data_IF_159941499432
#
_entry.id   IF_159941499432
#
_cell.length_a   1.000
_cell.length_b   1.000
_cell.length_c   1.000
_cell.angle_alpha   90.00
_cell.angle_beta   90.00
_cell.angle_gamma   90.00
#
_symmetry.space_group_name_H-M   'P 1'
#
loop_
_entity.id
_entity.type
_entity.pdbx_description
1 polymer ?
#
# COMPACT_ATOMS: atom_id res chain seq x y z
N UNK A 1 -23.86 -60.94 6.07
CA UNK A 1 -23.99 -59.35 6.96
C UNK A 1 -23.79 -58.71 5.86
N UNK A 2 -23.96 -58.05 5.37
CA UNK A 2 -23.27 -56.91 3.80
C UNK A 2 -22.46 -55.57 5.09
N UNK A 3 -21.04 -56.08 5.11
CA UNK A 3 -20.39 -54.29 5.54
C UNK A 3 -21.15 -52.97 5.02
N UNK A 4 -21.90 -52.40 6.08
CA UNK A 4 -21.93 -50.76 5.18
C UNK A 4 -20.60 -50.35 4.76
N UNK A 5 -20.83 -49.84 3.25
CA UNK A 5 -19.89 -49.00 2.92
C UNK A 5 -19.71 -48.15 3.48
N UNK A 6 -18.50 -47.37 4.19
CA UNK A 6 -18.24 -45.86 4.99
C UNK A 6 -18.77 -44.67 3.27
N UNK A 7 -19.32 -44.17 4.31
CA UNK A 7 -19.47 -42.97 3.33
C UNK A 7 -18.51 -42.40 2.39
N UNK A 8 -18.73 -42.30 1.12
CA UNK A 8 -17.41 -41.11 0.02
C UNK A 8 -17.04 -40.25 0.91
N UNK A 9 -15.78 -40.73 0.81
CA UNK A 9 -14.93 -38.88 1.21
C UNK A 9 -15.55 -37.96 1.00
N UNK A 10 -15.72 -36.35 0.80
CA UNK A 10 -16.40 -35.20 0.46
C UNK A 10 -15.60 -34.89 0.24
N UNK A 11 -15.27 -33.11 -0.33
CA UNK A 11 -13.97 -32.64 -0.15
C UNK A 11 -14.15 -31.33 0.80
N UNK A 12 -15.30 -31.41 1.31
CA UNK A 12 -15.48 -30.81 3.27
C UNK A 12 -14.55 -31.39 4.12
N UNK A 13 -14.62 -32.78 3.98
CA UNK A 13 -13.95 -33.74 4.89
C UNK A 13 -12.60 -33.39 4.51
N UNK A 14 -11.66 -33.31 3.22
CA UNK A 14 -10.83 -32.85 2.92
C UNK A 14 -10.19 -31.62 3.52
N UNK A 15 -11.25 -30.48 4.05
CA UNK A 15 -10.69 -29.10 4.75
C UNK A 15 -11.59 -28.28 3.36
N UNK A 16 -11.85 -28.38 2.58
CA UNK A 16 -12.59 -27.18 1.56
C UNK A 16 -13.81 -27.33 1.57
N UNK A 17 -14.43 -26.36 1.74
CA UNK A 17 -15.88 -25.95 1.54
C UNK A 17 -16.57 -25.27 0.42
N UNK A 18 -17.21 -25.47 -0.31
CA UNK A 18 -17.80 -25.09 -1.59
C UNK A 18 -19.13 -24.18 -1.51
N UNK A 19 -19.99 -24.79 -0.34
CA UNK A 19 -21.07 -23.94 0.42
C UNK A 19 -20.89 -22.77 0.98
N UNK A 20 -19.45 -22.74 2.16
CA UNK A 20 -18.81 -21.49 2.21
C UNK A 20 -18.41 -20.36 1.83
N UNK A 21 -17.24 -21.18 0.88
CA UNK A 21 -17.15 -20.12 -0.16
C UNK A 21 -18.60 -19.49 -1.60
N UNK A 22 -19.22 -19.80 -1.66
CA UNK A 22 -20.13 -19.66 -2.34
C UNK A 22 -21.18 -18.20 -1.40
N UNK A 23 -21.18 -18.87 -0.12
CA UNK A 23 -21.85 -17.79 1.08
C UNK A 23 -21.24 -16.59 0.97
N UNK A 24 -20.27 -17.04 1.42
CA UNK A 24 -18.39 -15.68 1.00
C UNK A 24 -18.87 -14.84 -0.22
N UNK A 25 -18.90 -15.25 -1.52
CA UNK A 25 -18.73 -14.41 -2.74
C UNK A 25 -20.37 -13.97 -2.81
N UNK A 26 -21.51 -14.53 -2.30
CA UNK A 26 -22.75 -13.42 -2.38
C UNK A 26 -22.90 -12.15 -1.23
N UNK A 27 -22.11 -12.42 -0.10
CA UNK A 27 -21.99 -11.56 0.91
C UNK A 27 -21.39 -10.27 0.58
N UNK A 28 -20.30 -10.75 -0.72
CA UNK A 28 -19.17 -9.60 -0.78
C UNK A 28 -19.88 -8.83 -1.97
N UNK A 29 -20.35 -9.43 -2.90
CA UNK A 29 -21.16 -8.61 -4.16
C UNK A 29 -21.60 -7.44 -3.81
N UNK A 30 -22.33 -6.97 -2.83
CA UNK A 30 -22.96 -5.62 -2.62
C UNK A 30 -21.71 -4.94 -2.20
N UNK A 31 -20.61 -5.36 -1.29
CA UNK A 31 -19.75 -4.21 -1.18
C UNK A 31 -18.23 -4.02 -2.77
N UNK A 32 -18.60 -4.70 -3.68
CA UNK A 32 -17.51 -4.48 -4.76
C UNK A 32 -18.53 -3.64 -5.73
N UNK A 33 -19.59 -3.43 -5.67
CA UNK A 33 -20.72 -2.84 -6.10
C UNK A 33 -20.38 -1.30 -5.94
N UNK A 34 -19.79 -0.61 -4.51
CA UNK A 34 -19.21 -0.11 -4.46
C UNK A 34 -18.06 1.00 -5.06
N UNK A 35 -17.26 -0.25 -5.99
CA UNK A 35 -16.00 0.38 -6.73
C UNK A 35 -16.47 0.87 -8.22
N UNK A 36 -17.64 0.38 -8.56
CA UNK A 36 -17.75 0.71 -10.00
C UNK A 36 -17.39 2.00 -10.63
N UNK A 37 -16.60 1.83 -11.57
CA UNK A 37 -16.23 3.19 -12.41
C UNK A 37 -16.42 3.24 -13.57
N UNK A 38 -16.27 3.87 -14.58
CA UNK A 38 -16.82 4.19 -15.87
C UNK A 38 -15.23 3.33 -16.17
N UNK A 39 -16.02 2.29 -17.26
CA UNK A 39 -14.87 1.46 -18.23
C UNK A 39 -14.94 -0.04 -17.77
N UNK A 40 -15.38 -0.30 -16.55
CA UNK A 40 -15.39 -1.47 -15.63
C UNK A 40 -16.56 -2.26 -15.62
N UNK A 41 -16.69 -3.50 -16.00
CA UNK A 41 -17.78 -4.12 -15.84
C UNK A 41 -17.78 -4.74 -14.43
N UNK A 42 -19.18 -4.73 -13.59
CA UNK A 42 -19.49 -4.84 -12.11
C UNK A 42 -19.95 -5.97 -12.36
N UNK A 43 -19.91 -7.24 -12.94
CA UNK A 43 -20.78 -8.04 -12.53
C UNK A 43 -19.19 -9.28 -11.94
N UNK A 44 -19.26 -9.68 -10.04
CA UNK A 44 -18.70 -10.43 -10.16
C UNK A 44 -19.42 -11.97 -10.05
N UNK A 45 -18.49 -12.95 -10.69
CA UNK A 45 -18.88 -14.36 -10.99
C UNK A 45 -18.83 -14.91 -12.01
N UNK A 46 -18.19 -14.39 -13.49
CA UNK A 46 -17.03 -14.42 -14.39
C UNK A 46 -16.17 -14.99 -13.80
N UNK A 47 -15.30 -15.86 -15.23
CA UNK A 47 -13.83 -15.99 -15.05
C UNK A 47 -13.22 -14.80 -15.54
N UNK A 48 -13.28 -13.90 -15.65
CA UNK A 48 -12.67 -12.38 -15.88
C UNK A 48 -13.36 -11.25 -15.44
N UNK A 49 -12.77 -10.19 -15.16
CA UNK A 49 -13.67 -8.67 -15.36
C UNK A 49 -13.37 -8.16 -16.51
N UNK A 50 -14.21 -7.38 -17.69
CA UNK A 50 -13.59 -6.79 -18.44
C UNK A 50 -13.57 -4.96 -18.06
N UNK A 51 -12.37 -4.36 -18.30
CA UNK A 51 -12.10 -3.12 -18.39
C UNK A 51 -12.12 -2.16 -19.80
N UNK A 52 -12.97 -1.42 -20.07
CA UNK A 52 -13.03 -0.66 -21.38
C UNK A 52 -12.27 0.44 -21.23
N UNK A 53 -11.08 0.77 -21.86
CA UNK A 53 -10.04 1.69 -22.05
C UNK A 53 -10.87 3.00 -22.67
N UNK A 54 -11.38 2.95 -23.90
CA UNK A 54 -11.87 3.95 -24.57
C UNK A 54 -13.34 4.45 -23.79
N UNK A 55 -13.92 3.46 -23.17
CA UNK A 55 -15.07 4.19 -22.47
C UNK A 55 -14.47 4.66 -21.26
N UNK A 56 -13.50 4.66 -20.55
CA UNK A 56 -12.63 5.10 -19.35
C UNK A 56 -12.46 6.57 -19.69
N UNK A 57 -12.10 6.14 -21.19
CA UNK A 57 -11.97 8.24 -21.89
C UNK A 57 -10.34 8.18 -22.49
N UNK A 58 -9.83 6.85 -22.33
CA UNK A 58 -8.42 7.02 -23.07
C UNK A 58 -8.17 6.63 -24.85
N UNK A 59 -7.16 7.50 -25.30
CA UNK A 59 -6.95 7.40 -26.50
C UNK A 59 -5.87 6.78 -27.34
N UNK A 60 -4.63 6.94 -26.86
CA UNK A 60 -3.62 6.36 -27.05
C UNK A 60 -2.92 5.30 -25.40
N UNK A 61 -3.66 4.46 -24.48
CA UNK A 61 -3.05 4.05 -23.26
C UNK A 61 -1.96 3.57 -23.64
N UNK A 62 -1.08 3.35 -22.48
CA UNK A 62 0.25 2.71 -21.86
C UNK A 62 -0.32 1.65 -20.62
N UNK A 63 -0.59 0.81 -20.71
CA UNK A 63 -0.99 -0.19 -19.33
C UNK A 63 0.36 -0.14 -18.41
N UNK A 64 0.11 -0.13 -17.16
CA UNK A 64 0.94 -0.35 -15.96
C UNK A 64 0.19 -1.15 -15.06
N UNK A 65 1.30 -1.83 -14.39
CA UNK A 65 0.65 -3.48 -13.93
C UNK A 65 1.74 -3.16 -12.72
N UNK A 66 0.85 -3.39 -11.34
CA UNK A 66 1.62 -3.79 -9.88
C UNK A 66 1.12 -4.57 -9.47
N UNK A 67 2.14 -5.63 -8.79
CA UNK A 67 1.25 -6.44 -7.67
C UNK A 67 1.85 -6.47 -6.08
N UNK A 68 1.28 -6.60 -5.15
CA UNK A 68 2.44 -6.32 -4.27
C UNK A 68 0.89 -7.57 -2.97
N UNK A 69 1.60 -7.78 -1.88
CA UNK A 69 1.06 -8.26 -0.63
C UNK A 69 1.17 -7.11 0.57
N UNK A 70 0.61 -7.66 1.53
CA UNK A 70 0.39 -6.93 3.13
C UNK A 70 1.61 -7.19 4.09
N UNK A 71 1.94 -8.30 3.79
CA UNK A 71 3.85 -8.88 4.65
C UNK A 71 2.47 -8.73 5.80
N UNK A 72 4.02 -9.04 7.16
CA UNK A 72 4.13 -9.68 8.19
C UNK A 72 3.12 -8.56 8.70
N UNK A 73 2.83 -7.65 8.78
CA UNK A 73 1.38 -7.17 9.20
C UNK A 73 0.23 -7.97 9.80
N UNK A 74 0.09 -8.48 8.49
CA UNK A 74 -1.15 -9.81 8.63
C UNK A 74 -0.93 -10.16 9.81
N UNK A 75 0.22 -10.73 10.49
CA UNK A 75 0.67 -11.47 11.88
C UNK A 75 -0.50 -10.90 13.13
N UNK A 76 -0.30 -9.54 13.23
CA UNK A 76 -1.09 -8.66 14.20
C UNK A 76 -2.46 -8.49 13.93
N UNK A 77 -3.16 -8.69 12.53
CA UNK A 77 -4.39 -8.97 12.65
C UNK A 77 -4.77 -9.58 12.37
N UNK A 78 -4.23 -11.15 12.26
CA UNK A 78 -4.25 -12.65 12.92
C UNK A 78 -4.47 -13.12 14.48
N UNK A 79 -3.49 -12.17 14.83
CA UNK A 79 -2.83 -12.44 16.68
C UNK A 79 -4.18 -11.89 17.21
N UNK A 80 -5.15 -10.53 16.55
CA UNK A 80 -5.63 -10.11 17.26
C UNK A 80 -7.38 -9.92 17.15
N UNK A 81 -7.70 -10.81 15.80
CA UNK A 81 -9.34 -10.91 15.06
C UNK A 81 -9.53 -8.99 14.61
N UNK A 82 -8.48 -8.48 13.85
CA UNK A 82 -8.82 -6.72 13.67
C UNK A 82 -8.56 -7.42 11.91
N UNK A 83 -9.54 -7.52 11.17
CA UNK A 83 -9.62 -8.34 10.17
C UNK A 83 -9.55 -6.61 9.18
N UNK A 84 -10.50 -5.32 9.05
CA UNK A 84 -11.10 -4.59 8.53
C UNK A 84 -10.12 -3.97 8.15
N UNK A 85 -8.58 -3.59 8.10
CA UNK A 85 -7.77 -2.34 7.71
C UNK A 85 -6.62 -2.82 6.73
N UNK A 86 -6.69 -4.49 7.11
CA UNK A 86 -5.14 -4.92 5.81
C UNK A 86 -5.43 -4.81 4.57
N UNK A 87 -6.68 -4.66 4.00
CA UNK A 87 -7.40 -4.65 3.23
C UNK A 87 -7.36 -3.34 2.21
N UNK A 88 -7.24 -2.04 3.20
CA UNK A 88 -6.56 -0.59 2.60
C UNK A 88 -5.16 -1.50 2.36
N UNK A 89 -4.29 -1.50 3.30
CA UNK A 89 -2.50 -1.80 3.08
C UNK A 89 -2.65 -2.44 1.83
N UNK A 90 -3.52 -3.79 1.11
CA UNK A 90 -3.20 -4.42 -0.24
C UNK A 90 -3.29 -3.47 -0.88
N UNK A 91 -4.11 -2.77 -1.06
CA UNK A 91 -4.55 -1.57 -2.15
C UNK A 91 -3.55 -0.72 -2.17
N UNK A 92 -3.17 -0.16 -1.16
CA UNK A 92 -2.15 1.10 -1.47
C UNK A 92 -1.32 0.81 -1.40
N UNK A 93 -0.14 -0.76 -1.36
CA UNK A 93 0.48 -0.76 -1.78
C UNK A 93 0.82 -0.86 -3.52
N UNK A 94 -0.06 -1.81 -3.81
CA UNK A 94 -0.27 -1.70 -5.29
C UNK A 94 -0.69 -0.46 -6.19
N UNK A 95 -1.58 0.67 -5.63
CA UNK A 95 -1.95 1.48 -6.31
C UNK A 95 -0.80 2.51 -6.34
N UNK A 96 -0.50 2.72 -5.29
CA UNK A 96 0.79 3.74 -4.83
C UNK A 96 1.96 3.45 -6.02
N UNK A 97 2.15 2.20 -5.95
CA UNK A 97 3.55 1.91 -7.28
C UNK A 97 2.90 2.14 -8.35
N UNK A 98 1.63 2.14 -8.87
CA UNK A 98 0.84 2.81 -10.16
C UNK A 98 1.34 3.87 -10.72
N UNK A 99 0.88 5.15 -9.97
CA UNK A 99 0.74 6.11 -9.82
C UNK A 99 2.45 6.96 -9.52
N UNK A 100 2.94 6.16 -8.57
CA UNK A 100 4.50 6.74 -9.19
C UNK A 100 5.09 6.72 -10.70
N UNK A 101 4.14 5.80 -11.49
CA UNK A 101 4.87 6.07 -12.67
C UNK A 101 3.95 7.12 -13.63
N UNK A 102 3.02 7.80 -12.94
CA UNK A 102 2.27 8.42 -13.99
C UNK A 102 0.77 8.17 -13.62
N UNK A 103 0.50 6.77 -13.41
CA UNK A 103 -0.53 5.90 -13.96
C UNK A 103 -1.68 6.11 -13.33
N UNK A 104 -2.76 6.04 -13.96
CA UNK A 104 -4.28 6.40 -13.04
C UNK A 104 -4.44 4.70 -12.87
N UNK A 105 -4.85 4.26 -11.16
CA UNK A 105 -5.18 3.06 -11.07
C UNK A 105 -6.22 2.90 -11.67
N UNK A 106 -6.88 1.69 -12.47
CA UNK A 106 -8.33 1.51 -12.96
C UNK A 106 -8.88 0.40 -12.37
N UNK A 107 -8.10 -0.81 -12.02
CA UNK A 107 -8.86 -1.93 -11.82
C UNK A 107 -8.05 -2.85 -10.50
N UNK A 108 -8.74 -3.29 -9.91
CA UNK A 108 -7.64 -4.29 -8.94
C UNK A 108 -8.47 -5.83 -9.07
N UNK A 109 -7.61 -6.42 -8.95
CA UNK A 109 -7.64 -8.22 -8.26
C UNK A 109 -7.55 -8.45 -7.20
N UNK A 110 -7.34 -9.15 -6.39
CA UNK A 110 -6.93 -9.63 -4.89
C UNK A 110 -6.87 -11.43 -5.27
N UNK A 111 -5.97 -11.64 -4.55
CA UNK A 111 -5.59 -13.51 -3.49
C UNK A 111 -5.67 -13.24 -2.54
N UNK A 112 -6.75 -13.99 -1.66
CA UNK A 112 -6.94 -14.19 -0.53
C UNK A 112 -7.14 -16.04 -0.35
N UNK A 113 -5.22 -16.27 0.29
CA UNK A 113 -5.45 -17.19 0.26
C UNK A 113 -5.51 -17.82 2.39
N UNK A 114 -5.55 -18.63 2.52
CA UNK A 114 -5.94 -19.32 4.02
C UNK A 114 -5.84 -20.78 4.14
N UNK A 115 -6.30 -21.20 5.35
CA UNK A 115 -6.18 -22.95 5.86
C UNK A 115 -7.35 -23.14 5.62
N UNK A 116 -8.59 -22.31 5.94
CA UNK A 116 -9.86 -22.32 6.21
C UNK A 116 -10.43 -21.32 5.79
N UNK A 117 -11.27 -20.97 5.14
CA UNK A 117 -12.47 -20.04 5.23
C UNK A 117 -13.32 -19.71 6.41
N UNK A 118 -12.95 -18.48 7.27
CA UNK A 118 -13.88 -18.02 8.07
C UNK A 118 -14.73 -16.72 7.35
N UNK A 119 -16.04 -16.94 6.71
CA UNK A 119 -16.68 -16.01 6.49
C UNK A 119 -16.82 -14.97 6.81
N UNK A 120 -17.15 -14.79 8.10
CA UNK A 120 -17.03 -13.18 8.42
C UNK A 120 -15.69 -12.52 8.80
N UNK A 121 -14.17 -13.42 8.94
CA UNK A 121 -13.19 -12.76 8.49
C UNK A 121 -13.09 -12.12 7.03
N UNK A 122 -12.80 -13.37 6.65
CA UNK A 122 -12.95 -12.90 4.99
C UNK A 122 -13.87 -11.66 4.36
N UNK A 123 -14.80 -11.73 4.97
CA UNK A 123 -15.85 -10.19 4.08
C UNK A 123 -15.38 -8.59 5.02
N UNK A 124 -14.59 -9.13 6.58
CA UNK A 124 -13.92 -7.72 6.92
C UNK A 124 -13.02 -7.39 5.89
N UNK A 125 -11.96 -8.32 5.27
CA UNK A 125 -11.13 -8.07 5.07
C UNK A 125 -11.31 -7.53 3.10
N UNK A 126 -12.40 -8.33 2.92
CA UNK A 126 -12.75 -7.74 1.17
C UNK A 126 -13.35 -5.99 1.71
N UNK A 127 -14.01 -6.01 2.38
CA UNK A 127 -14.87 -4.47 2.87
C UNK A 127 -13.49 -3.67 2.97
N UNK A 128 -12.56 -4.06 3.63
CA UNK A 128 -11.21 -3.04 3.81
C UNK A 128 -10.58 -2.83 2.28
N UNK A 129 -10.46 -3.82 1.00
CA UNK A 129 -10.29 -3.90 -0.03
C UNK A 129 -10.65 -3.22 -0.82
N UNK A 130 -12.39 -3.33 -0.67
CA UNK A 130 -13.28 -2.14 -1.42
C UNK A 130 -13.00 -0.66 -0.94
N UNK A 131 -12.73 -0.71 0.16
CA UNK A 131 -12.56 0.66 0.66
C UNK A 131 -11.46 1.35 0.04
N UNK A 132 -10.34 0.67 -0.09
CA UNK A 132 -8.86 1.48 -0.62
C UNK A 132 -9.46 1.17 -2.15
N UNK A 133 -9.93 0.31 -2.87
CA UNK A 133 -10.56 0.44 -4.17
C UNK A 133 -11.00 2.04 -4.31
N UNK A 134 -12.44 2.35 -3.48
CA UNK A 134 -12.74 3.50 -3.46
C UNK A 134 -11.97 4.82 -3.43
N UNK A 135 -11.05 4.63 -2.29
CA UNK A 135 -10.22 5.83 -2.02
C UNK A 135 -9.34 6.02 -2.94
N UNK A 136 -8.94 5.05 -3.71
CA UNK A 136 -8.17 4.99 -5.01
C UNK A 136 -8.82 5.28 -6.25
N UNK A 137 -9.99 5.11 -6.61
CA UNK A 137 -10.73 5.43 -7.39
C UNK A 137 -10.75 4.23 -8.47
N UNK A 138 -10.21 2.91 -8.36
CA UNK A 138 -10.31 1.61 -9.22
C UNK A 138 -11.64 0.73 -8.63
N UNK A 139 -12.02 -0.02 -9.52
CA UNK A 139 -12.61 -0.93 -9.41
C UNK A 139 -12.18 -2.30 -9.34
N UNK A 140 -12.83 -3.06 -8.02
CA UNK A 140 -12.09 -3.96 -7.55
C UNK A 140 -13.16 -5.44 -8.13
N UNK A 141 -12.37 -5.95 -9.67
CA UNK A 141 -13.33 -6.82 -10.71
C UNK A 141 -13.07 -7.85 -10.67
N UNK A 142 -12.46 -8.68 -9.24
CA UNK A 142 -12.97 -9.80 -9.62
C UNK A 142 -11.56 -10.29 -8.62
N UNK A 143 -10.97 -11.70 -8.71
CA UNK A 143 -10.31 -11.79 -7.07
C UNK A 143 -10.25 -13.37 -7.07
N UNK A 144 -9.70 -14.26 -6.02
CA UNK A 144 -9.08 -15.33 -5.85
C UNK A 144 -9.26 -16.01 -4.25
N UNK A 145 -10.38 -16.66 -4.03
CA UNK A 145 -10.40 -17.03 -2.38
C UNK A 145 -10.25 -18.38 -2.29
N UNK A 146 -9.20 -19.08 -1.76
CA UNK A 146 -8.14 -20.51 -2.00
C UNK A 146 -8.32 -20.99 -0.75
N UNK A 147 -8.82 -21.96 -0.06
CA UNK A 147 -8.63 -22.70 0.87
C UNK A 147 -7.44 -23.34 0.62
N UNK A 148 -6.60 -23.81 1.33
CA UNK A 148 -5.24 -24.57 1.19
C UNK A 148 -4.86 -25.31 2.48
N UNK A 149 -5.63 -26.05 2.75
CA UNK A 149 -5.45 -26.78 4.29
C UNK A 149 -4.18 -27.78 4.32
N UNK A 150 -3.84 -27.32 5.43
CA UNK A 150 -1.87 -27.80 5.39
C UNK A 150 -0.80 -27.19 5.08
N UNK A 151 -1.10 -26.18 4.11
CA UNK A 151 -0.12 -25.37 3.52
C UNK A 151 -0.21 -24.11 4.38
N UNK A 152 -1.15 -23.57 5.12
CA UNK A 152 -1.10 -22.60 5.77
C UNK A 152 -1.72 -23.18 7.68
N UNK A 153 -0.98 -22.40 8.33
CA UNK A 153 -1.69 -23.20 9.42
C UNK A 153 -2.82 -22.40 10.41
N UNK A 154 -3.79 -23.36 10.82
CA UNK A 154 -4.64 -22.43 10.97
C UNK A 154 -5.38 -21.31 11.86
N UNK A 155 -6.15 -20.43 10.68
CA UNK A 155 -6.08 -19.45 11.64
C UNK A 155 -5.32 -18.47 10.48
N UNK A 156 -4.22 -18.55 10.00
CA UNK A 156 -3.08 -18.05 8.85
C UNK A 156 -3.77 -17.88 7.58
N UNK A 157 -3.19 -16.66 6.96
CA UNK A 157 -3.99 -16.26 5.77
C UNK A 157 -3.19 -15.25 5.52
N UNK A 158 -2.94 -15.09 3.99
CA UNK A 158 -1.85 -14.23 3.49
C UNK A 158 -2.87 -13.54 1.84
N UNK A 159 -2.26 -12.15 1.45
CA UNK A 159 -3.28 -11.33 0.95
C UNK A 159 -2.12 -11.36 -0.45
N UNK A 160 -2.54 -11.30 -1.81
CA UNK A 160 -1.75 -10.80 -2.51
C UNK A 160 -2.40 -10.02 -3.49
N UNK A 161 -2.01 -8.55 -4.17
CA UNK A 161 -2.93 -7.70 -4.91
C UNK A 161 -2.62 -7.79 -6.40
N UNK A 162 -3.06 -7.56 -7.29
CA UNK A 162 -2.95 -7.13 -8.66
C UNK A 162 -3.49 -5.65 -9.16
N UNK A 163 -2.94 -4.66 -9.20
CA UNK A 163 -3.44 -3.52 -9.79
C UNK A 163 -3.00 -3.23 -11.21
N UNK A 164 -3.62 -2.50 -12.44
CA UNK A 164 -3.69 -2.14 -13.41
C UNK A 164 -4.05 -0.76 -13.90
N UNK A 165 -2.98 -0.17 -14.31
CA UNK A 165 -3.31 1.31 -14.41
C UNK A 165 -2.90 1.93 -15.93
N UNK A 166 -3.70 2.74 -16.07
CA UNK A 166 -3.42 3.19 -17.30
C UNK A 166 -2.46 4.54 -17.30
N UNK A 167 -1.50 5.09 -18.11
CA UNK A 167 -1.24 6.51 -18.47
C UNK A 167 -1.33 6.88 -20.28
N UNK A 168 -1.46 7.91 -20.71
CA UNK A 168 -1.33 8.28 -22.07
C UNK A 168 0.03 8.03 -22.54
N UNK A 169 0.14 7.65 -23.90
CA UNK A 169 1.87 7.36 -24.60
C UNK A 169 2.48 8.97 -24.03
N UNK A 170 3.02 8.56 -23.92
CA UNK A 170 4.19 10.19 -23.70
C UNK A 170 4.18 11.24 -22.29
N UNK A 171 3.47 10.66 -21.61
CA UNK A 171 2.83 11.31 -19.95
C UNK A 171 3.52 10.59 -19.01
N UNK A 172 4.12 9.46 -19.16
CA UNK A 172 5.08 8.38 -18.42
C UNK A 172 6.11 9.22 -17.68
N UNK A 173 5.98 9.14 -15.80
CA UNK A 173 7.23 9.71 -15.23
C UNK A 173 8.28 8.41 -15.49
N UNK A 174 9.50 8.67 -15.67
CA UNK A 174 10.52 8.26 -16.32
C UNK A 174 11.91 8.51 -14.95
N UNK A 175 11.56 9.71 -14.37
CA UNK A 175 12.59 10.51 -13.73
C UNK A 175 13.43 11.40 -14.35
N UNK A 176 13.39 11.27 -16.17
CA UNK A 176 14.14 11.97 -16.64
C UNK A 176 13.95 13.29 -16.80
N UNK A 177 13.01 13.62 -16.44
CA UNK A 177 12.84 14.90 -16.49
C UNK A 177 13.23 15.97 -15.39
N UNK A 178 13.97 14.99 -14.37
CA UNK A 178 14.71 15.34 -12.74
C UNK A 178 15.81 16.31 -12.82
N UNK A 179 15.69 17.64 -12.78
CA UNK A 179 16.85 18.42 -12.79
C UNK A 179 17.69 18.77 -11.65
N UNK A 180 18.97 19.52 -11.43
CA UNK A 180 19.48 19.78 -10.13
C UNK A 180 18.34 21.26 -10.38
N UNK A 181 18.28 21.51 -9.00
CA UNK A 181 17.25 22.36 -8.61
C UNK A 181 16.14 22.05 -8.31
N UNK A 182 15.43 21.12 -8.48
CA UNK A 182 14.47 20.76 -8.32
C UNK A 182 14.09 20.69 -6.82
N UNK A 183 12.69 20.75 -6.21
CA UNK A 183 12.95 20.47 -5.02
C UNK A 183 11.83 19.02 -4.42
N UNK A 184 12.29 18.41 -3.30
CA UNK A 184 11.68 16.83 -2.76
C UNK A 184 10.56 17.94 -1.91
N UNK A 185 9.17 16.93 -2.01
CA UNK A 185 7.74 17.30 -1.32
C UNK A 185 8.00 16.11 -0.72
N UNK A 186 7.56 16.10 0.39
CA UNK A 186 7.51 14.89 1.37
C UNK A 186 5.91 14.83 1.94
N UNK A 187 5.20 14.02 1.01
CA UNK A 187 3.85 13.37 1.88
C UNK A 187 3.67 12.75 2.93
N UNK A 188 2.88 13.38 3.88
CA UNK A 188 3.16 12.35 5.53
C UNK A 188 2.27 11.44 5.11
N UNK A 189 3.51 10.03 6.19
CA UNK A 189 2.47 8.80 6.38
C UNK A 189 1.94 9.21 7.22
N UNK A 190 0.71 7.89 7.46
CA UNK A 190 -0.11 7.69 8.59
C UNK A 190 0.59 6.61 9.84
N UNK A 191 1.76 6.63 9.86
CA UNK A 191 2.06 5.59 10.83
C UNK A 191 3.53 4.63 9.61
N UNK A 192 3.68 3.36 10.45
CA UNK A 192 4.68 2.79 9.80
C UNK A 192 4.11 2.19 8.39
N UNK A 193 2.84 2.08 7.91
CA UNK A 193 2.68 1.36 6.58
C UNK A 193 2.48 -0.13 6.42
N UNK A 194 2.81 -0.72 5.61
CA UNK A 194 2.94 -2.05 5.30
C UNK A 194 4.31 -2.64 5.59
N UNK A 195 5.31 -1.66 5.83
CA UNK A 195 6.52 -2.15 5.53
C UNK A 195 7.45 -2.54 6.99
N UNK A 196 8.25 -2.99 6.96
CA UNK A 196 9.31 -3.30 8.42
C UNK A 196 9.04 -3.92 9.53
N UNK A 197 7.43 -4.78 9.35
CA UNK A 197 6.27 -5.44 10.27
C UNK A 197 7.15 -6.26 11.07
N UNK A 198 7.79 -7.20 10.54
CA UNK A 198 9.12 -8.01 11.34
C UNK A 198 10.02 -7.84 12.17
N UNK A 199 10.34 -6.43 12.37
CA UNK A 199 11.06 -5.47 12.91
C UNK A 199 10.19 -5.08 14.10
N UNK A 200 9.30 -4.21 13.64
CA UNK A 200 8.14 -4.01 14.33
C UNK A 200 7.86 -4.90 15.88
N UNK A 201 7.10 -5.89 14.96
CA UNK A 201 6.89 -7.36 16.01
C UNK A 201 7.76 -8.02 16.88
N UNK A 202 8.84 -7.72 16.25
CA UNK A 202 10.03 -8.05 17.13
C UNK A 202 10.37 -7.09 18.49
N UNK A 203 10.16 -5.61 17.95
CA UNK A 203 10.14 -5.03 18.95
C UNK A 203 9.23 -4.85 20.09
N UNK A 204 8.20 -5.21 19.47
CA UNK A 204 7.02 -5.43 21.03
C UNK A 204 6.70 -6.61 21.72
N UNK A 205 7.54 -7.53 21.13
CA UNK A 205 7.43 -8.76 21.49
C UNK A 205 8.90 -8.61 22.70
N UNK A 206 9.97 -7.99 22.80
CA UNK A 206 10.91 -7.40 24.05
C UNK A 206 10.16 -6.41 24.62
N UNK A 207 9.63 -5.32 24.33
CA UNK A 207 8.38 -5.13 25.08
C UNK A 207 7.83 -5.36 26.19
N UNK A 208 7.39 -6.69 25.85
CA UNK A 208 6.29 -7.46 26.71
C UNK A 208 5.29 -7.26 26.75
N UNK A 209 4.75 -5.74 26.13
CA UNK A 209 3.36 -5.57 26.04
C UNK A 209 2.16 -6.45 25.08
N UNK A 210 1.30 -6.63 25.62
CA UNK A 210 0.11 -7.31 25.04
C UNK A 210 -0.51 -6.73 23.83
N UNK A 211 -0.71 -6.85 22.68
CA UNK A 211 -1.66 -6.45 21.69
C UNK A 211 -2.43 -5.55 22.15
N UNK A 212 -3.61 -5.55 23.18
CA UNK A 212 -5.04 -5.13 23.75
C UNK A 212 -4.07 -3.82 24.85
N UNK A 213 -2.87 -3.68 25.12
CA UNK A 213 -2.28 -2.67 26.14
C UNK A 213 -2.92 -1.36 25.42
N UNK A 214 -3.27 -0.12 26.42
CA UNK A 214 -2.99 1.04 25.96
C UNK A 214 -1.55 0.89 24.98
N UNK A 215 -1.97 2.27 24.10
CA UNK A 215 -0.60 2.65 22.84
C UNK A 215 0.22 3.09 23.46
N UNK A 216 1.82 3.67 23.19
CA UNK A 216 2.92 4.41 24.34
C UNK A 216 2.48 5.86 23.69
N UNK A 217 2.34 5.60 21.94
CA UNK A 217 2.24 6.79 21.47
C UNK A 217 1.62 7.13 20.80
N UNK A 218 -0.22 6.35 20.95
CA UNK A 218 -1.29 6.96 20.95
C UNK A 218 -2.46 6.97 22.14
N UNK A 219 -2.96 7.67 22.54
CA UNK A 219 -3.34 7.70 24.03
C UNK A 219 -4.65 7.19 23.50
N UNK A 220 -5.28 6.96 22.49
CA UNK A 220 -6.85 7.00 21.85
C UNK A 220 -7.02 5.38 21.62
N UNK A 221 -5.90 5.05 21.13
CA UNK A 221 -5.59 3.27 20.44
C UNK A 221 -4.85 2.51 21.75
N UNK A 222 -5.43 1.06 21.06
CA UNK A 222 -4.58 0.21 21.85
C UNK A 222 -3.40 -0.24 20.77
N UNK A 223 -2.34 -1.38 21.48
CA UNK A 223 -1.00 -1.02 20.89
C UNK A 223 -1.39 -1.73 19.37
N UNK A 224 -2.07 -2.68 19.14
CA UNK A 224 -2.60 -3.23 17.79
C UNK A 224 -3.40 -2.29 16.81
N UNK A 225 -4.45 -1.63 17.60
CA UNK A 225 -5.42 -0.76 16.49
C UNK A 225 -4.43 0.74 15.98
N UNK A 226 -3.21 0.97 17.00
CA UNK A 226 -2.54 2.24 16.21
C UNK A 226 -1.58 1.37 15.50
N UNK A 227 -1.07 -0.06 15.54
CA UNK A 227 0.24 -0.35 14.46
C UNK A 227 -0.49 -0.97 13.67
N UNK A 228 -1.98 -0.91 13.24
CA UNK A 228 -2.65 -1.56 11.93
C UNK A 228 -3.37 -0.51 11.11
N UNK A 229 -3.38 0.90 11.90
CA UNK A 229 -3.67 1.99 10.85
C UNK A 229 -3.09 1.71 9.45
N UNK A 230 -4.04 1.96 8.08
CA UNK A 230 -3.59 1.60 6.83
C UNK A 230 -2.57 2.04 6.28
N UNK A 231 -2.01 1.90 5.43
CA UNK A 231 -0.94 2.57 4.41
C UNK A 231 -2.03 3.57 3.81
N UNK A 232 -1.39 4.61 3.47
CA UNK A 232 -2.21 6.17 2.96
C UNK A 232 -2.23 5.75 1.83
N UNK A 233 -3.27 6.03 0.80
CA UNK A 233 -3.30 6.14 -0.70
C UNK A 233 -3.38 7.62 -1.06
N UNK A 234 -2.53 7.68 -2.00
CA UNK A 234 -1.90 8.90 -2.03
C UNK A 234 -2.50 9.38 -3.87
N UNK A 235 -3.19 8.45 -3.98
CA UNK A 235 -3.45 8.52 -5.80
C UNK A 235 -3.96 9.87 -6.29
N UNK A 236 -5.50 10.23 -5.67
CA UNK A 236 -6.01 11.30 -5.94
C UNK A 236 -5.67 12.67 -6.10
N UNK A 237 -4.81 12.66 -4.69
CA UNK A 237 -4.15 14.28 -4.47
C UNK A 237 -3.04 13.79 -5.91
N UNK A 238 -2.07 13.01 -5.67
CA UNK A 238 -1.21 12.82 -6.77
C UNK A 238 -1.81 12.97 -8.34
N UNK A 239 -2.72 12.30 -8.61
CA UNK A 239 -3.35 12.59 -10.30
C UNK A 239 -3.66 14.49 -10.20
N UNK A 240 -3.75 14.81 -9.22
CA UNK A 240 -4.52 16.52 -9.35
C UNK A 240 -3.23 17.02 -9.41
N UNK A 241 -1.56 16.83 -8.97
CA UNK A 241 -0.17 17.41 -8.83
C UNK A 241 -0.36 17.06 -10.26
N UNK A 242 -0.27 16.09 -10.55
CA UNK A 242 0.16 15.97 -11.81
C UNK A 242 -0.28 16.49 -13.18
N UNK A 243 -1.69 17.05 -12.51
CA UNK A 243 -1.93 17.69 -13.92
C UNK A 243 -1.24 18.98 -14.36
N UNK A 244 -0.60 19.67 -13.28
CA UNK A 244 0.07 20.31 -13.35
C UNK A 244 1.47 20.56 -14.52
N UNK A 245 1.85 19.25 -14.95
CA UNK A 245 2.69 19.06 -15.48
C UNK A 245 3.86 19.75 -15.36
N UNK A 246 4.46 19.56 -13.64
CA UNK A 246 5.64 20.16 -13.17
C UNK A 246 5.97 19.18 -11.92
N UNK A 247 5.19 17.92 -11.70
CA UNK A 247 5.76 16.90 -11.41
C UNK A 247 6.94 16.26 -12.21
N UNK A 248 8.20 15.76 -11.66
CA UNK A 248 8.85 15.14 -12.69
C UNK A 248 9.55 13.75 -12.14
N UNK A 249 9.05 13.48 -10.90
CA UNK A 249 9.50 12.05 -10.31
C UNK A 249 8.43 11.82 -9.09
N UNK A 250 7.89 11.00 -9.04
CA UNK A 250 7.86 10.10 -7.57
C UNK A 250 8.03 9.03 -7.43
N UNK A 251 8.40 8.33 -5.81
CA UNK A 251 8.69 7.86 -5.07
C UNK A 251 8.00 7.86 -3.65
N UNK A 252 7.18 6.04 -3.98
CA UNK A 252 7.04 5.40 -3.04
C UNK A 252 7.57 4.62 -2.12
N UNK A 253 7.62 5.32 -0.78
CA UNK A 253 8.67 5.06 0.59
C UNK A 253 7.88 3.73 1.09
N UNK A 254 8.35 2.50 0.63
CA UNK A 254 8.33 0.99 1.19
C UNK A 254 9.52 0.81 1.46
N UNK A 255 9.83 -0.50 1.41
CA UNK A 255 11.25 -1.29 2.09
C UNK A 255 12.11 -0.92 1.33
N UNK A 256 13.27 -0.71 2.37
CA UNK A 256 14.42 0.09 1.80
C UNK A 256 14.13 1.79 1.92
N UNK A 257 13.45 1.93 2.75
CA UNK A 257 13.26 3.62 2.98
C UNK A 257 13.35 4.98 2.35
N UNK A 258 13.50 5.99 2.71
CA UNK A 258 13.88 7.38 1.41
C UNK A 258 15.06 6.74 1.22
N UNK A 259 16.30 5.89 1.69
CA UNK A 259 17.28 5.64 1.25
C UNK A 259 17.67 4.72 -0.15
N UNK A 260 16.89 3.89 -0.19
CA UNK A 260 16.72 3.12 -1.57
C UNK A 260 15.57 3.19 -2.53
N UNK A 261 14.37 3.81 -2.05
CA UNK A 261 13.42 4.18 -3.12
C UNK A 261 13.32 5.81 -3.63
N UNK A 262 13.96 6.55 -3.46
CA UNK A 262 14.38 7.99 -4.13
C UNK A 262 15.28 7.51 -5.01
N UNK A 263 16.03 7.20 -4.71
CA UNK A 263 17.36 6.92 -6.22
C UNK A 263 16.17 6.06 -7.47
N UNK A 264 15.74 5.57 -7.24
CA UNK A 264 14.82 4.56 -8.05
C UNK A 264 14.50 5.49 -9.21
N UNK A 265 14.11 6.85 -9.06
CA UNK A 265 13.70 7.90 -9.84
C UNK A 265 14.39 8.65 -10.34
N UNK A 266 15.85 8.91 -9.83
CA UNK A 266 16.76 9.68 -10.21
C UNK A 266 17.32 9.22 -11.39
N UNK A 267 17.92 10.16 -12.27
CA UNK A 267 19.23 10.00 -13.26
C UNK A 267 20.41 10.01 -12.36
N UNK A 268 21.58 8.98 -13.00
CA UNK A 268 22.40 8.41 -11.94
C UNK A 268 23.22 9.65 -11.68
N UNK A 269 23.59 10.61 -12.43
CA UNK A 269 23.96 12.12 -12.19
C UNK A 269 23.72 12.95 -11.26
N UNK A 270 22.47 12.50 -10.19
CA UNK A 270 21.53 13.32 -9.80
C UNK A 270 21.62 12.90 -8.50
N UNK A 271 21.53 13.56 -7.28
CA UNK A 271 21.66 13.51 -5.68
C UNK A 271 20.45 13.86 -5.03
N UNK A 272 19.97 13.95 -4.26
CA UNK A 272 19.26 14.23 -3.02
C UNK A 272 19.88 14.78 -2.00
N UNK A 273 19.48 16.01 -1.49
CA UNK A 273 20.00 16.47 0.00
C UNK A 273 18.53 16.80 0.45
N UNK A 274 18.02 16.15 1.64
CA UNK A 274 17.16 15.92 2.42
C UNK A 274 17.32 16.57 3.81
N UNK A 275 16.62 17.23 4.40
CA UNK A 275 16.67 17.81 6.10
C UNK A 275 15.54 17.81 6.87
N UNK A 276 16.39 16.62 7.58
CA UNK A 276 15.94 15.52 8.32
C UNK A 276 14.65 16.33 9.38
N UNK A 277 14.94 17.59 9.94
CA UNK A 277 14.73 18.33 10.78
C UNK A 277 13.22 19.26 10.03
N UNK A 278 12.45 19.08 8.75
CA UNK A 278 11.61 19.61 7.49
C UNK A 278 10.50 19.37 8.19
N UNK A 279 10.02 17.72 8.37
CA UNK A 279 8.99 17.20 8.88
C UNK A 279 9.09 16.73 10.00
N UNK A 280 7.75 16.35 10.53
CA UNK A 280 7.10 15.48 11.96
C UNK A 280 7.26 14.24 11.41
N UNK A 281 7.91 13.14 12.55
CA UNK A 281 7.78 11.97 12.41
C UNK A 281 6.62 11.87 13.35
N UNK A 282 5.97 10.81 12.84
CA UNK A 282 5.20 9.98 14.03
C UNK A 282 5.84 9.46 14.87
N UNK A 283 4.94 9.72 16.40
CA UNK A 283 5.68 8.99 17.48
C UNK A 283 6.05 7.49 17.64
N UNK A 284 5.34 6.60 16.74
CA UNK A 284 5.93 5.38 16.63
C UNK A 284 6.89 5.19 16.27
N UNK A 285 7.97 6.10 15.47
CA UNK A 285 9.31 5.91 14.74
C UNK A 285 10.18 5.91 16.34
N UNK A 286 9.62 6.86 16.84
CA UNK A 286 10.83 7.31 18.20
C UNK A 286 10.47 5.90 19.42
N UNK A 287 9.44 5.72 19.27
CA UNK A 287 9.18 4.70 20.19
C UNK A 287 9.61 3.21 19.91
N UNK A 288 9.45 2.79 18.49
CA UNK A 288 10.28 1.92 17.67
C UNK A 288 11.65 1.78 17.94
N UNK A 289 12.50 3.22 17.89
CA UNK A 289 13.86 3.57 17.65
C UNK A 289 14.58 3.20 19.59
N UNK A 290 13.22 3.72 20.00
CA UNK A 290 13.87 3.59 21.35
C UNK A 290 13.73 2.29 22.20
N UNK A 291 12.52 1.49 21.86
CA UNK A 291 12.42 0.48 22.42
C UNK A 291 13.12 -1.26 22.26
N UNK A 292 13.61 -0.83 20.95
CA UNK A 292 14.62 -1.59 19.74
C UNK A 292 15.76 -0.79 19.91
N UNK A 293 16.35 -0.28 20.36
CA UNK A 293 17.75 0.78 20.21
C UNK A 293 17.82 0.77 18.95
N UNK A 294 17.39 0.81 17.77
CA UNK A 294 17.62 0.93 16.58
C UNK A 294 18.31 2.07 15.90
N UNK A 295 19.60 2.18 15.56
CA UNK A 295 19.89 3.08 14.90
C UNK A 295 19.64 4.05 13.89
N UNK A 296 19.45 5.10 13.36
CA UNK A 296 19.45 6.25 12.75
C UNK A 296 18.91 5.70 11.28
N UNK A 297 20.11 4.95 10.80
CA UNK A 297 20.24 5.04 9.47
C UNK A 297 19.58 3.36 9.57
N UNK A 298 19.55 2.76 10.18
CA UNK A 298 18.84 1.79 10.20
C UNK A 298 16.84 2.06 9.99
N UNK A 299 16.68 2.61 10.79
CA UNK A 299 15.45 3.43 10.71
C UNK A 299 15.32 3.79 9.77
N UNK A 300 15.74 4.75 8.92
CA UNK A 300 15.86 5.53 7.54
C UNK A 300 15.82 5.05 6.51
N UNK A 301 16.42 3.36 6.96
CA UNK A 301 16.61 2.22 5.66
C UNK A 301 15.20 1.08 5.84
N UNK A 302 14.90 0.75 7.01
CA UNK A 302 13.48 -0.30 7.03
C UNK A 302 12.14 0.85 6.96
N UNK A 303 12.05 1.63 7.90
CA UNK A 303 10.62 2.58 8.00
C UNK A 303 10.60 3.77 7.20
N UNK A 304 9.61 4.35 6.12
CA UNK A 304 9.08 5.21 5.91
C UNK A 304 9.45 6.53 6.76
N UNK A 305 9.66 6.44 8.08
CA UNK A 305 10.13 7.56 8.77
C UNK A 305 9.18 9.10 8.79
N UNK A 306 8.01 8.79 8.25
CA UNK A 306 7.00 9.90 8.23
C UNK A 306 6.80 10.21 7.10
N UNK A 307 7.42 10.07 6.08
CA UNK A 307 7.10 10.32 4.72
C UNK A 307 7.17 8.98 3.91
N UNK A 308 5.76 9.05 3.32
CA UNK A 308 5.26 7.75 2.54
C UNK A 308 5.03 7.97 1.07
N UNK A 309 5.40 9.42 0.60
CA UNK A 309 5.71 9.55 -0.70
C UNK A 309 6.58 10.65 -0.82
N UNK A 310 7.44 10.62 -1.54
CA UNK A 310 8.38 11.73 -2.00
C UNK A 310 8.01 12.41 -3.83
N UNK A 311 7.79 14.00 -3.88
CA UNK A 311 7.50 14.49 -5.04
C UNK A 311 8.14 15.21 -5.71
N UNK A 312 9.22 15.01 -6.73
CA UNK A 312 10.11 15.60 -7.22
C UNK A 312 9.41 16.76 -8.28
N UNK A 313 10.17 17.87 -8.07
CA UNK A 313 9.04 18.86 -8.98
C UNK A 313 9.77 20.24 -9.13
N UNK A 314 9.38 21.02 -10.35
CA UNK A 314 10.19 22.12 -10.96
C UNK A 314 10.14 23.35 -9.85
N UNK A 315 11.05 23.53 -9.55
CA UNK A 315 11.58 24.95 -8.32
C UNK A 315 10.55 25.67 -8.52
N UNK A 316 10.29 26.26 -9.71
CA UNK A 316 9.19 27.64 -9.46
C UNK A 316 7.51 26.85 -9.44
N UNK A 317 7.52 25.50 -9.39
CA UNK A 317 5.82 25.18 -9.54
C UNK A 317 6.11 23.95 -7.70
N UNK A 318 6.85 24.45 -6.69
CA UNK A 318 7.34 23.53 -5.69
C UNK A 318 5.81 24.17 -4.65
N UNK A 319 5.66 25.17 -4.74
CA UNK A 319 4.55 25.88 -3.50
C UNK A 319 2.86 25.46 -4.13
N UNK A 320 2.91 26.33 -5.97
CA UNK A 320 1.84 25.26 -6.38
C UNK A 320 1.32 24.05 -6.32
N UNK A 321 2.48 23.05 -6.64
CA UNK A 321 2.29 21.47 -6.46
C UNK A 321 1.55 21.40 -5.04
N UNK A 322 2.69 22.14 -3.94
CA UNK A 322 2.25 21.67 -2.45
C UNK A 322 0.98 22.21 -2.10
N UNK A 323 0.80 22.96 -2.49
CA UNK A 323 -1.09 23.89 -2.71
C UNK A 323 -2.33 22.93 -2.74
N UNK A 324 -2.06 22.29 -4.12
CA UNK A 324 -2.68 21.96 -4.84
C UNK A 324 -2.62 20.16 -3.72
N UNK A 325 -1.58 19.54 -3.80
CA UNK A 325 -2.00 18.41 -2.65
C UNK A 325 -2.27 18.77 -1.22
N UNK A 326 -2.25 20.00 -0.73
CA UNK A 326 -3.26 20.42 0.49
C UNK A 326 -4.25 20.44 0.41
N UNK A 327 -4.60 20.73 -0.85
CA UNK A 327 -6.35 21.22 -0.28
C UNK A 327 -6.75 19.71 -1.47
N UNK A 328 -6.26 18.70 -1.73
CA UNK A 328 -6.57 17.21 -1.46
C UNK A 328 -6.43 16.47 -0.05
N UNK A 329 -5.94 17.35 0.78
CA UNK A 329 -6.03 16.61 1.74
C UNK A 329 -4.55 15.63 2.44
N UNK A 330 -3.93 16.31 1.56
CA UNK A 330 -2.30 15.64 2.06
C UNK A 330 -1.99 17.07 3.48
N UNK A 331 -0.50 16.37 3.88
CA UNK A 331 0.37 17.06 4.80
C UNK A 331 1.41 16.82 4.24
N UNK A 332 1.99 18.38 3.34
CA UNK A 332 3.20 18.35 2.72
C UNK A 332 4.32 19.24 3.70
N UNK A 333 5.56 18.55 3.46
CA UNK A 333 6.73 19.60 3.48
C UNK A 333 7.57 19.41 2.09
N UNK A 334 8.46 20.66 2.42
CA UNK A 334 9.70 20.87 1.68
C UNK A 334 10.78 20.18 2.21
N UNK A 335 11.25 18.37 1.61
CA UNK A 335 11.90 18.25 2.58
C UNK A 335 13.70 18.19 2.10
N UNK A 336 13.66 18.55 0.93
CA UNK A 336 14.51 18.47 -0.48
C UNK A 336 15.41 19.41 -1.24
N UNK A 337 16.02 19.28 -1.43
CA UNK A 337 16.23 19.50 -3.38
C UNK A 337 17.52 18.41 -3.64
N UNK A 338 17.38 18.78 -4.93
CA UNK A 338 18.14 17.72 -6.23
C UNK A 338 19.20 18.67 -6.23
N UNK A 339 20.45 17.74 -6.31
CA UNK A 339 21.67 18.48 -6.56
C UNK A 339 22.06 17.38 -7.13
N UNK A 340 23.56 17.84 -8.15
CA UNK A 340 24.25 17.01 -9.04
C UNK A 340 24.88 15.69 -8.05
N UNK A 341 24.99 14.59 -8.50
CA UNK A 341 25.79 13.86 -7.53
C UNK A 341 27.38 13.73 -7.45
N UNK A 342 28.12 13.65 -6.33
CA UNK A 342 29.21 13.19 -6.80
C UNK A 342 29.90 11.85 -6.93
N UNK A 343 30.77 11.98 -7.81
CA UNK A 343 31.61 10.41 -7.91
C UNK A 343 31.79 9.66 -6.61
N UNK A 344 31.46 8.59 -6.29
CA UNK A 344 31.12 7.57 -5.64
C UNK A 344 30.64 7.89 -4.27
N UNK A 345 29.65 8.32 -4.04
CA UNK A 345 28.66 8.77 -3.12
C UNK A 345 27.25 8.20 -3.47
N UNK A 346 26.64 8.34 -2.31
CA UNK A 346 25.00 7.73 -2.01
C UNK A 346 24.22 8.97 -2.78
N UNK A 347 23.31 8.46 -3.40
CA UNK A 347 22.73 9.50 -3.91
C UNK A 347 21.19 10.17 -3.04
N UNK A 348 21.10 9.59 -2.13
CA UNK A 348 20.20 10.11 -0.81
C UNK A 348 21.53 10.48 0.26
N UNK A 349 21.81 12.04 0.68
CA UNK A 349 22.52 12.73 2.17
C UNK A 349 21.04 13.57 2.29
N UNK A 350 21.55 13.30 4.31
CA UNK A 350 20.99 13.71 5.04
C UNK A 350 21.61 15.01 5.69
N UNK A 351 20.44 16.45 6.34
CA UNK A 351 21.37 17.06 7.13
C UNK A 351 20.04 17.06 8.66
N UNK A 352 20.45 17.74 9.24
CA UNK A 352 20.22 17.60 10.34
C UNK A 352 18.85 16.39 11.34
N UNK A 353 20.40 15.49 10.86
CA UNK A 353 19.86 14.10 11.65
C UNK A 353 19.54 14.27 13.31
#
# INVERSE_FOLDING_TARGET
MAEEKKNSLSYKDAGVDIDAGNAFVDRIKPHVKKTIRKGADADLGGFGGFFDLKAAGYNDPILVAANDGVGTKLKIAIETGIHDTVGIDLVAMCVNDLIVQGAEPLLFLDYFATAHLDVDEGEAIVKGIVEGCAQAGCALIGGETAELPGLYAKGDYDLAGFSVGAIERGEQLTGADVHEGDIVLGLASDGVHSNGYSLVRRVVETTGLPWNAPCPFDEKASLAEALLTPTRIYVKPVLAALATKSVHALAHITGGGLLENIPRVLPDDLAVRLDASSWAQPAVFGWLAEQGGIETMEMLRTFNCGIGMAVVVASEAADDVKTILEQHGERVSRIGVVKKAKDGTEQVAFDNL
#
